data_IF_903913380021
#
_entry.id   IF_903913380021
#
_cell.length_a   1.000
_cell.length_b   1.000
_cell.length_c   1.000
_cell.angle_alpha   90.00
_cell.angle_beta   90.00
_cell.angle_gamma   90.00
#
_symmetry.space_group_name_H-M   'P 1'
#
loop_
_entity.id
_entity.type
_entity.pdbx_description
1 polymer ?
#
# COMPACT_ATOMS: atom_id res chain seq x y z
N UNK A 1 -0.93 -17.43 18.66
CA UNK A 1 -1.58 -17.50 17.11
C UNK A 1 -2.13 -15.70 17.00
N UNK A 2 -3.19 -15.72 17.92
CA UNK A 2 -4.41 -14.96 18.17
C UNK A 2 -3.54 -13.18 18.70
N UNK A 3 -2.94 -13.10 19.80
CA UNK A 3 -2.09 -12.23 19.80
C UNK A 3 -1.28 -12.04 19.15
N UNK A 4 -0.37 -12.57 18.21
CA UNK A 4 0.39 -11.82 17.22
C UNK A 4 -0.39 -11.60 15.72
N UNK A 5 -1.46 -11.99 16.13
CA UNK A 5 -2.44 -11.33 14.67
C UNK A 5 -2.65 -9.77 14.84
N UNK A 6 -3.23 -9.91 16.08
CA UNK A 6 -3.98 -8.35 16.64
C UNK A 6 -2.86 -7.59 17.03
N UNK A 7 -1.50 -7.83 17.25
CA UNK A 7 -0.15 -6.99 17.07
C UNK A 7 0.26 -6.40 15.74
N UNK A 8 0.26 -7.49 15.01
CA UNK A 8 0.14 -7.39 13.10
C UNK A 8 -0.96 -6.01 12.82
N UNK A 9 -1.85 -6.64 13.15
CA UNK A 9 -2.78 -5.33 12.81
C UNK A 9 -2.69 -4.08 13.38
N UNK A 10 -2.40 -3.83 14.17
CA UNK A 10 -2.24 -2.64 15.35
C UNK A 10 -1.08 -1.87 14.54
N UNK A 11 0.17 -2.72 13.98
CA UNK A 11 1.36 -2.09 13.44
C UNK A 11 0.89 -1.80 12.43
N UNK A 12 0.32 -2.40 11.49
CA UNK A 12 -0.08 -1.81 10.02
C UNK A 12 -0.74 -0.86 10.12
N UNK A 13 -2.16 -0.54 11.12
CA UNK A 13 -2.91 0.75 11.57
C UNK A 13 -2.01 1.51 11.51
N UNK A 14 -0.62 1.71 12.75
CA UNK A 14 0.08 2.43 13.42
C UNK A 14 0.88 3.02 11.99
N UNK A 15 1.53 2.84 10.91
CA UNK A 15 2.12 2.80 9.83
C UNK A 15 1.14 3.50 9.03
N UNK A 16 0.40 3.10 8.55
CA UNK A 16 -0.68 2.99 7.46
C UNK A 16 -1.46 4.20 7.44
N UNK A 17 -1.88 4.76 8.88
CA UNK A 17 -2.59 6.26 9.51
C UNK A 17 -1.59 7.11 9.25
N UNK A 18 -0.49 7.05 9.41
CA UNK A 18 0.62 7.87 9.69
C UNK A 18 0.87 8.71 7.85
N UNK A 19 0.50 7.82 6.65
CA UNK A 19 0.85 7.94 5.35
C UNK A 19 -0.07 9.07 5.06
N UNK A 20 0.25 9.98 4.22
CA UNK A 20 -0.21 11.17 3.83
C UNK A 20 0.60 11.26 2.57
N UNK A 21 -0.07 10.34 1.09
CA UNK A 21 0.45 10.62 -0.32
C UNK A 21 -0.44 10.45 -1.60
N UNK A 22 -0.59 11.10 -2.23
CA UNK A 22 -1.33 10.78 -3.88
C UNK A 22 -1.62 9.64 -4.17
N UNK A 23 -0.49 8.81 -3.85
CA UNK A 23 0.00 7.39 -4.72
C UNK A 23 -0.02 6.16 -3.47
N UNK A 24 -1.01 6.37 -2.30
CA UNK A 24 -0.81 5.80 -1.17
C UNK A 24 -2.55 5.51 -1.37
N UNK A 25 -3.04 4.43 -0.85
CA UNK A 25 -4.78 4.39 -0.10
C UNK A 25 -4.38 5.11 1.39
N UNK A 26 -5.01 5.97 1.41
CA UNK A 26 -5.49 6.64 3.03
C UNK A 26 -6.33 5.98 3.63
N UNK A 27 -5.86 5.27 5.13
CA UNK A 27 -6.69 4.60 5.97
C UNK A 27 -7.12 6.04 6.79
N UNK A 28 -8.71 5.88 6.73
CA UNK A 28 -9.25 6.89 7.29
C UNK A 28 -9.07 6.33 9.40
N UNK A 29 -9.91 5.37 9.15
CA UNK A 29 -10.12 4.57 10.68
C UNK A 29 -9.88 3.40 10.96
N UNK A 30 -9.61 2.88 12.16
CA UNK A 30 -9.93 1.34 12.36
C UNK A 30 -10.70 1.47 14.13
N UNK A 31 -11.36 0.67 13.95
CA UNK A 31 -12.27 0.15 14.82
C UNK A 31 -12.60 -1.33 15.15
N UNK A 32 -12.42 -1.85 16.82
CA UNK A 32 -12.73 -3.08 16.85
C UNK A 32 -14.57 -2.56 17.00
N UNK A 33 -14.83 -4.20 16.33
CA UNK A 33 -16.37 -4.79 16.61
C UNK A 33 -16.71 -5.19 17.42
N UNK A 34 -15.99 -6.31 18.08
CA UNK A 34 -15.79 -7.31 19.20
C UNK A 34 -14.30 -8.06 19.69
N UNK A 35 -14.32 -8.41 20.44
CA UNK A 35 -13.52 -9.36 21.13
C UNK A 35 -12.61 -10.03 20.07
N UNK A 36 -12.77 -10.11 18.90
CA UNK A 36 -12.12 -11.02 17.81
C UNK A 36 -12.46 -10.79 16.74
N UNK A 37 -12.69 -9.09 16.37
CA UNK A 37 -12.84 -8.67 15.25
C UNK A 37 -12.67 -7.30 15.27
N UNK A 38 -11.95 -6.56 14.15
CA UNK A 38 -12.12 -5.37 13.62
C UNK A 38 -12.15 -4.41 12.98
N UNK A 39 -12.42 -3.77 12.38
CA UNK A 39 -12.53 -2.98 10.91
C UNK A 39 -11.62 -1.73 10.28
N UNK A 40 -11.24 -1.99 9.45
CA UNK A 40 -10.16 -0.60 8.78
C UNK A 40 -11.03 -0.23 7.75
N UNK A 41 -11.23 1.18 7.80
CA UNK A 41 -11.88 2.22 6.83
C UNK A 41 -10.84 2.51 5.91
N UNK A 42 -11.18 2.08 4.70
CA UNK A 42 -10.05 2.62 3.27
C UNK A 42 -10.24 3.84 2.34
N UNK A 43 -9.95 4.62 1.90
CA UNK A 43 -10.13 5.69 0.73
C UNK A 43 -10.85 4.17 -0.11
N UNK A 44 -11.31 4.41 -0.90
CA UNK A 44 -12.53 3.79 -2.04
C UNK A 44 -11.59 4.04 -3.28
N UNK A 45 -11.02 2.82 -3.70
CA UNK A 45 -10.27 2.69 -5.30
C UNK A 45 -11.46 2.12 -5.91
N UNK A 46 -11.83 2.76 -7.03
CA UNK A 46 -13.10 2.39 -8.18
C UNK A 46 -12.21 0.95 -9.05
N UNK A 47 -11.41 0.98 -9.31
CA UNK A 47 -10.59 0.07 -10.13
C UNK A 47 -10.30 -1.24 -9.45
N UNK A 48 -9.44 -2.29 -10.54
CA UNK A 48 -9.37 -3.38 -10.22
C UNK A 48 -7.60 -2.98 -9.61
N UNK A 49 -7.06 -4.06 -9.17
CA UNK A 49 -5.50 -4.48 -8.82
C UNK A 49 -4.80 -4.99 -10.59
N UNK A 50 -3.60 -4.07 -10.49
CA UNK A 50 -2.60 -4.71 -11.70
C UNK A 50 -2.52 -6.06 -11.99
N UNK A 51 -2.44 -6.78 -10.88
CA UNK A 51 -2.43 -8.11 -11.26
C UNK A 51 -3.65 -9.02 -11.96
N UNK A 52 -4.92 -8.30 -11.63
CA UNK A 52 -6.57 -8.71 -12.62
C UNK A 52 -6.28 -8.38 -13.80
N UNK A 53 -5.68 -6.56 -14.26
CA UNK A 53 -5.60 -6.31 -15.25
C UNK A 53 -4.30 -7.21 -15.98
N UNK A 54 -3.13 -7.83 -15.63
CA UNK A 54 -2.72 -8.84 -16.21
C UNK A 54 -3.30 -9.73 -16.82
N UNK A 55 -3.54 -10.31 -15.77
CA UNK A 55 -4.78 -11.45 -16.17
C UNK A 55 -5.34 -11.95 -17.17
N UNK A 56 -6.28 -10.46 -17.79
CA UNK A 56 -6.86 -10.34 -18.31
C UNK A 56 -6.48 -9.89 -19.93
N UNK A 57 -5.57 -8.92 -19.68
CA UNK A 57 -4.54 -8.07 -20.84
C UNK A 57 -3.09 -8.71 -21.10
N UNK A 58 -2.76 -9.45 -20.78
CA UNK A 58 -1.17 -10.17 -20.24
C UNK A 58 -0.03 -9.19 -20.62
N UNK A 59 -0.22 -8.38 -20.81
CA UNK A 59 0.79 -7.49 -21.27
C UNK A 59 0.38 -5.88 -21.13
N UNK A 60 1.37 -4.86 -21.07
CA UNK A 60 1.13 -3.61 -20.63
C UNK A 60 2.15 -2.71 -21.48
N UNK A 61 1.58 -2.29 -22.40
CA UNK A 61 2.88 -1.11 -23.78
C UNK A 61 3.76 -0.25 -22.72
N UNK A 62 4.62 -0.42 -23.77
CA UNK A 62 5.92 0.01 -22.43
C UNK A 62 5.68 1.49 -21.67
N UNK A 63 4.39 2.63 -22.83
CA UNK A 63 3.97 4.08 -22.20
C UNK A 63 3.53 4.09 -21.11
N UNK A 64 2.79 3.18 -21.29
CA UNK A 64 1.83 2.70 -19.98
C UNK A 64 2.24 2.13 -18.63
N UNK A 65 3.52 1.44 -18.61
CA UNK A 65 4.04 0.61 -17.46
C UNK A 65 5.25 1.43 -17.32
N UNK A 66 5.72 1.84 -18.31
CA UNK A 66 6.51 3.66 -17.54
C UNK A 66 6.15 4.78 -16.55
N UNK A 67 4.54 4.91 -17.16
CA UNK A 67 3.76 5.87 -16.05
C UNK A 67 3.27 4.85 -14.45
N UNK A 68 3.19 3.82 -14.78
CA UNK A 68 2.66 3.24 -13.62
C UNK A 68 3.75 3.02 -12.68
N UNK A 69 5.34 2.51 -12.87
CA UNK A 69 6.10 2.43 -12.67
C UNK A 69 7.00 4.05 -11.52
N UNK A 70 6.79 4.44 -12.33
CA UNK A 70 7.04 6.29 -11.93
C UNK A 70 6.35 7.11 -10.89
N UNK A 71 4.79 6.26 -10.69
CA UNK A 71 4.08 6.58 -9.68
C UNK A 71 4.15 6.06 -8.30
N UNK A 72 4.48 4.54 -8.98
CA UNK A 72 4.89 3.70 -7.80
C UNK A 72 6.17 4.14 -7.20
N UNK A 73 6.94 4.22 -8.18
CA UNK A 73 8.30 5.01 -7.33
C UNK A 73 8.47 6.40 -6.96
N UNK A 74 7.27 7.28 -7.29
CA UNK A 74 7.06 8.30 -6.28
C UNK A 74 6.36 8.27 -5.34
N UNK A 75 5.65 6.94 -5.24
CA UNK A 75 5.40 6.49 -3.13
C UNK A 75 5.73 5.90 -2.99
N UNK A 76 6.94 5.34 -3.16
CA UNK A 76 8.32 4.93 -2.60
C UNK A 76 9.14 5.50 -2.26
N UNK A 77 9.33 7.02 -3.02
CA UNK A 77 10.43 7.49 -2.90
C UNK A 77 9.84 8.92 -1.10
N UNK A 78 7.86 8.87 -1.22
CA UNK A 78 7.54 9.36 -0.03
C UNK A 78 8.08 8.77 1.14
N UNK A 79 7.88 7.50 0.98
CA UNK A 79 8.05 6.42 2.39
C UNK A 79 9.60 6.65 2.57
N UNK A 80 10.47 6.77 2.22
CA UNK A 80 11.80 6.78 1.80
C UNK A 80 12.08 7.96 2.98
N UNK A 81 11.38 9.27 2.42
CA UNK A 81 11.87 10.65 2.71
C UNK A 81 11.04 10.98 4.57
N UNK A 82 9.82 10.12 4.92
CA UNK A 82 9.13 10.14 5.79
C UNK A 82 9.91 9.86 7.14
N UNK A 83 9.93 9.96 8.32
CA UNK A 83 11.16 9.70 9.58
C UNK A 83 10.11 9.38 10.53
N UNK A 84 10.32 7.90 10.85
CA UNK A 84 11.51 6.71 10.22
C UNK A 84 11.10 6.70 9.27
N UNK A 85 11.90 6.31 7.97
CA UNK A 85 11.49 5.86 6.72
C UNK A 85 10.60 4.31 6.85
N UNK A 86 9.93 4.24 5.89
CA UNK A 86 9.23 2.76 5.83
C UNK A 86 9.46 2.10 4.80
N UNK A 87 9.31 0.65 5.00
CA UNK A 87 9.76 -0.42 3.88
C UNK A 87 8.40 -1.05 4.12
N UNK A 88 8.01 -1.07 2.62
CA UNK A 88 6.60 -1.77 2.09
C UNK A 88 6.35 -3.45 2.62
N UNK A 89 7.93 -3.77 1.78
CA UNK A 89 7.89 -5.42 1.82
C UNK A 89 7.15 -6.31 1.12
N UNK A 90 5.85 -5.99 0.29
CA UNK A 90 5.45 -6.26 0.05
C UNK A 90 4.84 -5.97 -0.91
N UNK A 91 5.57 -5.49 -1.97
CA UNK A 91 5.11 -4.45 -3.87
C UNK A 91 5.35 -5.38 -4.40
N UNK A 92 3.94 -5.72 -5.01
CA UNK A 92 3.65 -6.72 -6.55
C UNK A 92 2.47 -6.15 -7.08
N UNK A 93 2.11 -6.67 -8.26
CA UNK A 93 0.78 -6.03 -8.91
C UNK A 93 -0.53 -6.05 -8.20
N UNK A 94 -0.59 -7.33 -7.63
CA UNK A 94 -1.82 -7.39 -6.41
C UNK A 94 -2.04 -6.20 -5.41
N UNK A 95 -1.16 -5.43 -4.95
CA UNK A 95 -1.12 -4.34 -4.04
C UNK A 95 -0.42 -3.18 -4.90
N UNK A 96 -1.16 -2.86 -6.41
CA UNK A 96 -0.80 -1.32 -7.02
C UNK A 96 -2.73 -1.74 -7.55
N UNK A 97 -3.15 -0.13 -7.12
CA UNK A 97 -4.78 -0.74 -7.45
C UNK A 97 -4.91 0.62 -8.94
N UNK A 98 -5.15 0.23 -9.81
CA UNK A 98 -5.74 0.92 -11.13
C UNK A 98 -7.43 1.97 -10.59
N UNK A 99 -7.19 2.90 -10.25
CA UNK A 99 -8.16 3.61 -9.46
C UNK A 99 -9.25 4.11 -10.17
N UNK A 100 -9.00 3.97 -11.60
CA UNK A 100 -10.04 4.25 -12.38
C UNK A 100 -10.41 2.73 -13.79
N UNK A 101 -9.15 1.82 -13.34
CA UNK A 101 -10.13 0.81 -13.99
C UNK A 101 -9.45 0.74 -15.03
N UNK A 102 -7.95 1.75 -15.71
CA UNK A 102 -7.14 1.32 -16.46
C UNK A 102 -5.90 2.23 -16.41
N UNK A 103 -4.95 1.31 -17.22
CA UNK A 103 -3.51 1.07 -17.13
C UNK A 103 -2.97 2.91 -17.97
N UNK A 104 -4.21 3.49 -18.21
CA UNK A 104 -3.81 5.05 -18.69
C UNK A 104 -3.42 6.26 -17.13
N UNK A 105 -4.63 5.73 -16.43
CA UNK A 105 -4.51 6.37 -15.25
C UNK A 105 -3.60 6.74 -14.16
N UNK A 106 -4.75 7.07 -12.85
CA UNK A 106 -3.65 7.13 -11.80
C UNK A 106 -3.57 5.98 -10.50
N UNK A 107 -2.61 5.30 -10.09
CA UNK A 107 -2.30 4.28 -9.36
C UNK A 107 -2.52 4.65 -8.05
N UNK A 108 -2.72 3.99 -6.98
CA UNK A 108 -2.43 4.07 -5.35
C UNK A 108 -1.85 1.95 -5.25
N UNK A 109 -0.75 2.62 -4.60
CA UNK A 109 -0.21 0.97 -3.52
C UNK A 109 -1.20 1.24 -1.98
N UNK A 110 -1.32 0.03 -1.75
CA UNK A 110 -2.01 -0.62 -0.56
C UNK A 110 -1.22 -2.09 -0.15
N UNK A 111 -2.17 -1.85 1.11
CA UNK A 111 -1.78 -3.76 1.79
C UNK A 111 -0.26 -3.12 2.73
N UNK A 112 -0.06 -2.47 4.15
CA UNK A 112 1.03 -2.23 4.53
C UNK A 112 1.04 -3.59 5.31
N UNK A 113 0.35 -4.24 6.12
CA UNK A 113 0.30 -5.75 6.83
C UNK A 113 1.87 -5.61 7.14
N UNK A 114 2.90 -6.38 5.86
CA UNK A 114 4.20 -6.49 6.19
C UNK A 114 5.26 -5.29 5.80
N UNK A 115 4.57 -3.99 6.44
CA UNK A 115 5.52 -2.89 5.98
C UNK A 115 6.27 -2.86 7.88
N UNK A 116 7.57 -2.18 7.48
CA UNK A 116 8.56 -2.04 8.96
C UNK A 116 8.88 -0.79 8.44
N UNK A 117 8.75 0.04 9.97
CA UNK A 117 9.42 0.94 10.09
C UNK A 117 10.94 1.04 10.09
N UNK A 118 11.89 1.51 9.76
CA UNK A 118 13.35 1.52 9.96
C UNK A 118 13.91 2.51 11.32
N UNK A 119 13.28 1.92 12.17
CA UNK A 119 14.35 2.84 13.59
C UNK A 119 16.18 3.29 12.84
N UNK A 120 16.69 3.89 13.52
CA UNK A 120 18.13 4.36 13.77
C UNK A 120 19.16 3.15 13.61
N UNK A 121 18.86 2.31 14.51
CA UNK A 121 19.41 1.05 14.95
C UNK A 121 19.52 -0.22 13.76
N UNK A 122 18.55 0.12 13.10
CA UNK A 122 18.16 -1.15 11.59
C UNK A 122 19.25 -0.56 10.26
N UNK A 123 19.12 1.42 10.45
CA UNK A 123 19.46 1.62 9.37
C UNK A 123 21.08 1.70 8.93
N UNK A 124 21.38 0.96 8.00
CA UNK A 124 22.83 0.99 7.54
C UNK A 124 22.86 1.42 6.36
N UNK A 125 22.77 2.70 5.95
CA UNK A 125 22.66 2.84 3.81
C UNK A 125 23.98 2.06 3.57
#
# INVERSE_FOLDING_TARGET
KKANYIKHALREYNIHKALDHPRVVKLYDVFEIDANSFCTVLEYCDGHDLDFYLKQHKTIPEREARSIVMQVVSALKYLNEIKPPVIHYDLKPGNILLTEGNVCGEIKITDFGLSKVMDEENYNP
#
